data_IF_823748878219
#
_entry.id   IF_823748878219
#
_cell.length_a   1.000
_cell.length_b   1.000
_cell.length_c   1.000
_cell.angle_alpha   90.00
_cell.angle_beta   90.00
_cell.angle_gamma   90.00
#
_symmetry.space_group_name_H-M   'P 1'
#
loop_
_entity.id
_entity.type
_entity.pdbx_description
1 polymer ?
#
# COMPACT_ATOMS: atom_id res chain seq x y z
N UNK A 1 -4.26 13.14 -11.21
CA UNK A 1 -4.36 14.32 -11.34
C UNK A 1 -5.63 14.81 -11.98
N UNK A 2 -6.39 16.24 -11.90
CA UNK A 2 -7.58 16.94 -12.52
C UNK A 2 -6.10 17.84 -13.24
N UNK A 3 -6.52 18.21 -14.74
CA UNK A 3 -5.81 19.20 -15.63
C UNK A 3 -4.60 18.75 -15.88
N UNK A 4 -4.12 17.27 -15.91
CA UNK A 4 -2.44 16.72 -16.31
C UNK A 4 -2.26 17.37 -17.35
N UNK A 5 -2.71 18.08 -17.77
CA UNK A 5 -1.70 18.73 -19.14
C UNK A 5 -0.96 19.76 -18.69
N UNK A 6 -1.15 20.79 -17.78
CA UNK A 6 -0.28 21.61 -17.45
C UNK A 6 1.13 21.08 -16.80
N UNK A 7 0.92 19.86 -16.01
CA UNK A 7 2.27 19.33 -15.47
C UNK A 7 2.92 18.38 -16.49
N UNK A 8 2.27 17.80 -17.63
CA UNK A 8 2.81 17.67 -18.73
C UNK A 8 3.58 18.36 -19.29
N UNK A 9 3.24 19.77 -19.36
CA UNK A 9 3.94 20.34 -20.78
C UNK A 9 5.07 20.96 -20.10
N UNK A 10 4.78 21.32 -18.03
CA UNK A 10 5.84 21.54 -17.67
C UNK A 10 7.34 20.75 -17.29
N UNK A 11 6.87 19.18 -17.59
CA UNK A 11 7.82 18.06 -17.50
C UNK A 11 8.64 17.99 -19.07
N UNK A 12 7.77 18.25 -19.92
CA UNK A 12 7.86 18.63 -21.67
C UNK A 12 9.15 19.75 -21.83
N UNK A 13 8.78 20.72 -20.88
CA UNK A 13 9.79 22.03 -20.95
C UNK A 13 10.89 21.83 -19.88
N UNK A 14 11.00 21.16 -19.07
CA UNK A 14 12.23 20.91 -17.80
C UNK A 14 13.05 19.26 -18.56
N UNK A 15 12.33 18.72 -19.23
CA UNK A 15 13.29 17.67 -20.65
C UNK A 15 13.75 18.60 -21.52
N UNK A 16 13.21 19.70 -21.71
CA UNK A 16 14.34 20.63 -23.17
C UNK A 16 15.26 21.51 -22.50
N UNK A 17 15.19 21.48 -21.29
CA UNK A 17 16.22 22.39 -20.76
C UNK A 17 15.46 23.88 -20.50
N UNK A 18 14.08 24.14 -21.08
CA UNK A 18 13.29 25.35 -20.66
C UNK A 18 12.96 26.44 -19.35
N UNK A 19 13.11 27.02 -19.62
CA UNK A 19 12.31 28.12 -18.40
C UNK A 19 10.37 27.47 -18.34
N UNK A 20 9.91 27.25 -17.46
CA UNK A 20 8.55 26.87 -17.00
C UNK A 20 8.32 27.27 -15.55
N UNK A 21 6.90 26.69 -15.26
CA UNK A 21 6.56 26.95 -14.00
C UNK A 21 5.26 26.43 -13.91
N UNK A 22 4.73 25.72 -12.66
CA UNK A 22 3.45 24.77 -12.38
C UNK A 22 3.26 24.92 -11.31
N UNK A 23 1.67 24.74 -10.85
CA UNK A 23 1.47 24.78 -9.46
C UNK A 23 0.35 23.61 -9.48
N UNK A 24 0.36 22.80 -8.05
CA UNK A 24 -0.75 21.46 -8.65
C UNK A 24 -0.75 20.99 -6.76
N UNK A 25 -1.85 20.51 -6.34
CA UNK A 25 -2.31 20.85 -5.29
C UNK A 25 -2.54 18.71 -4.87
N UNK A 26 -2.01 18.69 -3.65
CA UNK A 26 -2.43 17.55 -3.10
C UNK A 26 -3.57 16.94 -1.93
N UNK A 27 -4.77 17.06 -2.02
CA UNK A 27 -5.81 16.87 -1.08
C UNK A 27 -5.22 15.95 0.03
N UNK A 28 -5.52 16.11 0.98
CA UNK A 28 -5.36 15.09 2.31
C UNK A 28 -6.78 14.74 2.48
N UNK A 29 -6.68 13.12 3.07
CA UNK A 29 -7.77 12.94 4.23
C UNK A 29 -8.15 13.46 4.71
N UNK A 30 -7.76 14.21 5.73
CA UNK A 30 -8.19 15.67 6.66
C UNK A 30 -8.82 16.45 5.56
N UNK A 31 -9.21 16.70 4.84
CA UNK A 31 -9.49 17.89 3.50
C UNK A 31 -8.06 19.10 3.90
N UNK A 32 -7.34 18.96 4.35
CA UNK A 32 -6.61 19.80 4.35
C UNK A 32 -5.77 19.69 2.40
N UNK A 33 -4.98 20.35 2.21
CA UNK A 33 -3.45 20.34 1.02
C UNK A 33 -2.17 20.26 1.57
N UNK A 34 -2.01 19.67 0.56
CA UNK A 34 0.03 20.21 -0.02
C UNK A 34 -0.07 20.90 -1.38
N UNK A 35 0.02 21.94 -0.88
CA UNK A 35 0.82 22.85 -2.21
C UNK A 35 2.30 22.26 -2.93
N UNK A 36 1.98 22.00 -4.45
CA UNK A 36 3.47 22.43 -5.18
C UNK A 36 3.66 23.37 -5.60
N UNK A 37 5.16 24.35 -5.79
CA UNK A 37 5.14 24.92 -6.89
C UNK A 37 6.17 24.39 -7.23
N UNK A 38 6.57 24.42 -8.61
CA UNK A 38 8.22 23.84 -9.46
C UNK A 38 8.16 25.21 -10.72
N UNK A 39 9.66 25.26 -10.51
CA UNK A 39 10.60 26.37 -11.47
C UNK A 39 11.34 25.14 -12.09
N UNK A 40 11.53 25.02 -12.97
CA UNK A 40 12.41 24.56 -14.13
C UNK A 40 13.48 25.90 -14.91
N UNK A 41 15.10 25.22 -15.02
CA UNK A 41 15.36 25.82 -15.51
C UNK A 41 16.85 25.44 -15.98
N UNK A 42 16.73 24.91 -17.20
CA UNK A 42 18.33 23.97 -17.48
C UNK A 42 18.11 22.79 -17.25
N UNK A 43 16.98 22.17 -17.39
CA UNK A 43 16.71 20.56 -16.88
C UNK A 43 16.36 20.92 -15.22
N UNK A 44 16.79 21.48 -14.61
CA UNK A 44 16.99 21.42 -13.02
C UNK A 44 15.83 21.82 -12.44
N UNK A 45 15.30 21.22 -12.02
CA UNK A 45 12.94 21.39 -10.82
C UNK A 45 13.82 22.54 -9.52
N UNK A 46 13.63 23.53 -9.09
CA UNK A 46 13.01 23.96 -7.66
C UNK A 46 11.67 23.85 -7.52
N UNK A 47 11.84 23.33 -5.89
CA UNK A 47 10.18 23.00 -5.20
C UNK A 47 10.09 23.74 -3.99
N UNK A 48 9.10 23.94 -4.38
CA UNK A 48 8.16 24.77 -3.14
C UNK A 48 7.26 24.00 -2.42
N UNK A 49 7.15 23.49 -1.26
CA UNK A 49 6.29 23.00 -0.60
C UNK A 49 5.67 23.55 0.51
N UNK A 50 4.43 23.84 0.54
CA UNK A 50 3.49 24.44 1.48
C UNK A 50 2.51 23.46 1.59
N UNK A 51 2.15 23.39 3.23
CA UNK A 51 0.88 22.09 3.75
C UNK A 51 0.06 23.33 4.58
N UNK A 52 -1.59 23.34 3.83
CA UNK A 52 -2.28 23.76 4.75
C UNK A 52 -3.07 22.75 5.57
N UNK A 53 -3.21 22.82 7.03
CA UNK A 53 -4.28 22.39 7.69
C UNK A 53 -5.31 23.35 8.59
N UNK A 54 -7.09 22.84 8.68
CA UNK A 54 -8.04 23.37 9.75
C UNK A 54 -7.57 23.01 10.93
N UNK A 55 -7.51 24.35 11.57
CA UNK A 55 -7.58 24.54 13.08
C UNK A 55 -8.50 25.36 13.73
N UNK A 56 -9.51 24.42 13.77
CA UNK A 56 -11.02 25.55 14.78
C UNK A 56 -11.72 26.02 13.73
N UNK A 57 -12.03 25.23 12.34
CA UNK A 57 -12.38 25.52 11.58
C UNK A 57 -11.28 27.05 10.53
N UNK A 58 -10.06 27.32 11.07
CA UNK A 58 -9.53 28.27 10.52
C UNK A 58 -7.89 27.21 9.10
N UNK A 59 -8.06 27.82 8.58
CA UNK A 59 -6.71 27.70 7.81
C UNK A 59 -5.66 27.93 8.04
N UNK A 60 -4.55 26.96 8.20
CA UNK A 60 -3.35 27.64 8.89
C UNK A 60 -2.22 27.01 7.82
N UNK A 61 -1.53 27.51 7.22
CA UNK A 61 -0.05 26.97 6.77
C UNK A 61 1.07 26.01 7.88
N UNK A 62 1.09 25.43 8.32
CA UNK A 62 1.77 24.85 9.07
C UNK A 62 3.12 24.52 8.67
N UNK A 63 3.48 24.35 7.81
CA UNK A 63 4.92 23.71 7.00
C UNK A 63 4.83 24.40 5.40
N UNK A 64 6.28 24.95 5.29
CA UNK A 64 7.17 25.32 4.24
C UNK A 64 7.95 25.31 3.74
N UNK A 65 8.63 24.58 2.85
CA UNK A 65 10.27 23.82 2.32
C UNK A 65 10.62 24.13 1.11
N UNK A 66 11.72 24.59 0.81
CA UNK A 66 12.51 25.09 -0.65
C UNK A 66 13.53 24.03 -0.81
N UNK A 67 13.43 23.50 -2.12
CA UNK A 67 14.79 23.02 -2.08
C UNK A 67 14.65 22.43 -3.58
N UNK A 68 15.81 22.43 -3.96
CA UNK A 68 16.40 22.28 -5.69
C UNK A 68 16.31 20.48 -5.64
N UNK A 69 15.52 19.58 -6.61
CA UNK A 69 15.37 18.14 -6.95
C UNK A 69 16.87 17.84 -6.82
N UNK A 70 17.51 16.75 -6.82
CA UNK A 70 18.87 15.90 -6.35
C UNK A 70 18.74 15.25 -7.96
N UNK A 71 17.25 14.52 -8.41
CA UNK A 71 17.14 14.10 -9.34
C UNK A 71 15.33 13.78 -9.84
N UNK A 72 15.49 13.66 -11.06
CA UNK A 72 13.75 13.81 -11.09
C UNK A 72 13.69 12.87 -12.59
N UNK A 73 11.84 12.41 -12.77
CA UNK A 73 11.77 11.99 -13.97
C UNK A 73 10.08 12.21 -13.68
N UNK A 74 9.84 11.99 -15.76
CA UNK A 74 8.36 11.77 -15.68
C UNK A 74 8.30 10.48 -16.70
N UNK A 75 7.52 9.30 -15.83
CA UNK A 75 7.71 8.12 -16.69
C UNK A 75 6.42 8.14 -17.92
N UNK A 76 6.73 6.96 -18.81
CA UNK A 76 5.69 7.05 -19.57
C UNK A 76 4.59 6.63 -19.81
N UNK A 77 4.36 5.90 -18.18
CA UNK A 77 2.84 5.66 -17.72
C UNK A 77 2.34 6.88 -16.82
N UNK A 78 3.18 7.99 -16.62
CA UNK A 78 2.52 9.54 -16.72
C UNK A 78 2.85 9.71 -14.83
N UNK A 79 3.93 9.23 -14.29
CA UNK A 79 4.33 9.68 -13.09
C UNK A 79 5.93 10.37 -12.84
N UNK A 80 5.22 12.06 -12.09
CA UNK A 80 6.11 12.56 -12.12
C UNK A 80 7.20 12.22 -10.60
N UNK A 81 8.32 11.91 -10.81
CA UNK A 81 9.16 11.68 -8.93
C UNK A 81 10.09 12.82 -9.27
N UNK A 82 10.13 12.91 -8.23
CA UNK A 82 11.77 13.79 -7.79
C UNK A 82 12.31 13.43 -6.56
N UNK A 83 13.39 13.78 -6.09
CA UNK A 83 14.60 13.46 -4.80
C UNK A 83 14.44 14.64 -4.18
N UNK A 84 14.42 14.82 -2.68
CA UNK A 84 14.80 16.03 -2.16
C UNK A 84 16.52 15.20 -1.28
N UNK A 85 17.52 16.15 -1.73
CA UNK A 85 18.69 15.57 -1.32
C UNK A 85 18.30 15.22 0.25
N UNK A 86 19.18 14.03 1.04
CA UNK A 86 18.97 13.92 2.28
C UNK A 86 20.16 13.71 2.82
N UNK A 87 21.04 14.16 3.78
CA UNK A 87 22.16 13.76 4.17
C UNK A 87 22.20 12.39 4.94
N UNK A 88 23.61 11.59 4.52
CA UNK A 88 23.92 10.34 5.18
C UNK A 88 23.76 10.25 6.53
N UNK A 89 22.48 9.30 6.85
CA UNK A 89 22.18 8.61 8.31
C UNK A 89 21.19 9.72 9.06
N UNK A 90 20.18 10.43 7.57
CA UNK A 90 18.90 10.78 7.84
C UNK A 90 18.11 9.54 8.28
N UNK A 91 17.86 9.72 9.36
CA UNK A 91 16.46 8.60 9.77
C UNK A 91 14.75 9.22 9.99
N UNK A 92 14.58 10.39 8.75
CA UNK A 92 13.18 10.85 8.89
C UNK A 92 12.60 10.41 7.57
N UNK A 93 11.36 11.17 7.41
CA UNK A 93 11.10 10.33 6.08
C UNK A 93 11.95 10.45 4.85
N UNK A 94 11.59 9.57 3.38
CA UNK A 94 12.13 9.34 2.25
C UNK A 94 12.11 10.92 1.43
N UNK A 95 12.99 11.13 0.66
CA UNK A 95 12.99 12.46 -0.04
C UNK A 95 12.55 12.19 -1.21
N UNK A 96 11.99 11.14 -2.01
CA UNK A 96 11.50 10.77 -2.93
C UNK A 96 9.92 11.10 -2.63
N UNK A 97 9.11 11.44 -3.61
CA UNK A 97 8.21 12.09 -4.04
C UNK A 97 7.48 11.35 -5.22
N UNK A 98 6.39 10.96 -5.48
CA UNK A 98 5.54 10.51 -6.61
C UNK A 98 4.23 11.17 -7.09
N UNK A 99 4.18 11.36 -8.40
CA UNK A 99 2.62 12.08 -8.58
C UNK A 99 2.49 11.71 -9.71
N UNK A 100 0.71 10.84 -9.30
CA UNK A 100 0.39 10.48 -10.68
C UNK A 100 -0.07 11.72 -11.57
N UNK A 101 0.38 12.23 -12.52
CA UNK A 101 0.15 12.96 -13.42
C UNK A 101 -1.20 12.52 -13.96
N UNK A 102 -0.58 11.45 -15.39
CA UNK A 102 -1.83 10.66 -16.12
C UNK A 102 -3.09 10.27 -15.13
N UNK A 103 -3.76 10.67 -15.18
CA UNK A 103 -5.28 9.64 -14.25
C UNK A 103 -5.69 8.31 -15.28
N UNK A 104 -5.80 7.73 -13.82
CA UNK A 104 -5.96 6.26 -14.38
C UNK A 104 -7.61 6.34 -14.91
N UNK A 105 -8.07 5.09 -16.03
CA UNK A 105 -9.51 4.68 -16.09
C UNK A 105 -10.41 4.81 -14.47
N UNK A 106 -11.39 5.14 -14.76
CA UNK A 106 -12.44 5.52 -13.30
C UNK A 106 -12.71 4.00 -13.15
N UNK A 107 -13.18 3.22 -13.59
CA UNK A 107 -13.37 1.80 -13.50
C UNK A 107 -12.17 1.16 -12.89
N UNK A 108 -10.61 1.55 -13.17
CA UNK A 108 -9.90 0.62 -12.45
C UNK A 108 -9.37 1.94 -10.87
N UNK A 109 -9.58 3.17 -10.45
CA UNK A 109 -9.71 3.64 -9.37
C UNK A 109 -11.10 3.09 -8.60
N UNK A 110 -12.07 3.02 -9.10
CA UNK A 110 -13.41 2.61 -8.06
C UNK A 110 -12.83 1.17 -8.09
N UNK A 111 -12.47 0.26 -8.61
CA UNK A 111 -11.62 -1.39 -8.35
C UNK A 111 -11.07 -0.82 -7.25
N UNK A 112 -10.04 -0.08 -7.52
CA UNK A 112 -8.61 0.01 -6.49
C UNK A 112 -9.44 0.79 -5.19
N UNK A 113 -10.29 1.67 -5.06
CA UNK A 113 -11.24 1.81 -3.62
C UNK A 113 -12.16 1.01 -3.33
N UNK A 114 -12.32 -0.07 -3.89
CA UNK A 114 -13.50 -0.93 -3.52
C UNK A 114 -12.73 -2.13 -3.03
N UNK A 115 -11.54 -2.62 -3.56
CA UNK A 115 -11.25 -4.11 -3.35
C UNK A 115 -9.61 -3.48 -2.99
N UNK A 116 -8.87 -2.95 -2.75
CA UNK A 116 -7.89 -3.08 -2.65
C UNK A 116 -6.90 -1.63 -1.35
N UNK A 117 -8.02 -0.54 -1.26
CA UNK A 117 -7.40 0.76 -0.50
C UNK A 117 -7.31 -0.19 1.04
N UNK A 118 -8.08 -1.07 1.57
CA UNK A 118 -7.79 -1.60 3.05
C UNK A 118 -6.72 -2.31 3.01
N UNK A 119 -6.13 -3.26 2.06
CA UNK A 119 -5.52 -4.60 2.16
C UNK A 119 -4.16 -3.95 1.69
N UNK A 120 -3.80 -3.84 0.61
CA UNK A 120 -2.88 -2.88 -0.16
C UNK A 120 -1.26 -3.93 0.29
N UNK A 121 -0.18 -3.06 -0.05
CA UNK A 121 0.82 -4.17 0.10
C UNK A 121 1.17 -3.94 1.80
N UNK A 122 0.90 -3.20 2.33
CA UNK A 122 1.57 -2.83 3.44
C UNK A 122 1.19 -4.34 4.87
N UNK A 123 2.06 -4.94 5.17
CA UNK A 123 2.58 -5.87 6.02
C UNK A 123 1.75 -7.01 5.83
N UNK A 124 1.44 -7.31 4.65
CA UNK A 124 0.65 -8.65 4.41
C UNK A 124 1.36 -9.05 2.91
N UNK A 125 0.92 -10.34 2.66
CA UNK A 125 1.51 -11.26 1.49
C UNK A 125 0.66 -11.46 0.30
N UNK A 126 -0.51 -10.44 0.54
CA UNK A 126 -1.84 -10.71 -0.50
C UNK A 126 -1.64 -10.63 -2.04
N UNK A 127 -0.56 -9.18 -2.48
CA UNK A 127 -0.34 -9.20 -3.84
C UNK A 127 0.81 -9.80 -4.43
N UNK A 128 2.05 -9.92 -3.29
CA UNK A 128 3.35 -10.60 -3.70
C UNK A 128 3.16 -11.69 -3.31
N UNK A 129 2.26 -12.74 -3.56
CA UNK A 129 2.35 -14.35 -3.78
C UNK A 129 1.17 -14.63 -4.32
N UNK A 130 1.67 -15.98 -4.96
CA UNK A 130 0.57 -16.82 -6.01
C UNK A 130 -0.11 -17.65 -5.12
N UNK A 131 -1.19 -17.28 -4.61
CA UNK A 131 -2.48 -18.35 -4.40
C UNK A 131 -3.57 -18.63 -4.91
N UNK A 132 -4.71 -19.50 -4.77
CA UNK A 132 -6.14 -19.32 -4.86
C UNK A 132 -6.76 -19.53 -3.71
N UNK A 133 -8.17 -20.02 -3.88
CA UNK A 133 -9.14 -20.36 -3.08
C UNK A 133 -8.56 -22.00 -2.36
N UNK A 134 -8.12 -22.77 -3.48
CA UNK A 134 -7.51 -23.97 -3.23
C UNK A 134 -6.55 -24.41 -2.78
N UNK A 135 -5.28 -23.37 -2.71
CA UNK A 135 -4.11 -23.47 -2.10
C UNK A 135 -3.87 -21.53 -1.59
N UNK A 136 -3.72 -21.99 -0.38
CA UNK A 136 -3.40 -20.77 0.15
C UNK A 136 -2.40 -20.57 1.44
N UNK A 137 -1.28 -22.04 0.94
CA UNK A 137 -0.82 -22.23 2.17
C UNK A 137 0.73 -21.27 2.52
N UNK A 138 0.74 -20.24 1.38
CA UNK A 138 1.56 -19.26 1.68
C UNK A 138 1.62 -18.05 1.78
N UNK A 139 -0.04 -17.87 2.07
CA UNK A 139 -0.81 -16.61 2.65
C UNK A 139 -0.51 -16.62 3.90
N UNK A 140 -0.52 -15.42 4.91
CA UNK A 140 -0.28 -15.31 5.98
C UNK A 140 -1.64 -14.73 6.43
N UNK A 141 -2.28 -15.59 7.48
CA UNK A 141 -3.74 -15.34 7.57
C UNK A 141 -3.80 -14.13 8.70
N UNK A 142 -2.67 -14.57 9.45
CA UNK A 142 -2.66 -13.08 10.59
C UNK A 142 -2.45 -11.57 10.16
N UNK A 143 -1.73 -11.45 9.22
CA UNK A 143 -1.78 -10.44 8.64
C UNK A 143 -3.07 -9.93 8.04
N UNK A 144 -3.32 -11.18 7.12
CA UNK A 144 -4.76 -10.76 6.22
C UNK A 144 -6.00 -10.46 7.22
N UNK A 145 -6.06 -11.13 8.40
CA UNK A 145 -6.39 -10.78 9.67
C UNK A 145 -6.70 -9.76 10.15
N UNK A 146 -5.66 -8.71 10.76
CA UNK A 146 -5.50 -7.27 10.66
C UNK A 146 -6.03 -6.24 9.88
N UNK A 147 -5.66 -6.65 8.49
CA UNK A 147 -5.99 -5.66 7.77
C UNK A 147 -7.69 -5.57 7.57
N UNK A 148 -8.29 -6.59 6.95
CA UNK A 148 -10.02 -6.97 7.15
C UNK A 148 -10.27 -6.72 8.15
N UNK A 149 -9.92 -6.63 9.52
CA UNK A 149 -10.57 -6.06 10.48
C UNK A 149 -10.97 -4.73 11.04
N UNK A 150 -9.79 -3.86 10.18
CA UNK A 150 -9.63 -2.13 9.86
C UNK A 150 -10.90 -2.69 8.62
N UNK A 151 -10.94 -2.98 7.70
CA UNK A 151 -11.81 -3.00 6.67
C UNK A 151 -12.90 -3.39 7.37
N UNK A 152 -13.35 -4.17 7.64
CA UNK A 152 -14.38 -4.53 8.50
C UNK A 152 -15.41 -3.77 9.45
N UNK A 153 -14.30 -3.29 10.45
CA UNK A 153 -14.89 -2.65 11.68
C UNK A 153 -14.48 -0.92 11.75
N UNK A 154 -13.69 -0.49 10.83
CA UNK A 154 -12.85 0.49 11.10
C UNK A 154 -11.58 0.54 12.00
N UNK A 155 -11.72 -0.25 12.69
CA UNK A 155 -10.84 -0.03 13.98
C UNK A 155 -9.51 -1.16 13.80
N UNK A 156 -8.74 -1.12 14.32
CA UNK A 156 -7.20 -2.09 14.76
C UNK A 156 -7.96 -2.91 14.93
N UNK A 157 -7.24 -4.38 15.11
CA UNK A 157 -7.75 -5.18 16.05
C UNK A 157 -6.96 -4.71 18.05
N UNK A 158 -7.75 -5.30 18.67
CA UNK A 158 -7.38 -4.75 19.97
C UNK A 158 -6.16 -5.21 20.55
N UNK A 159 -5.59 -5.73 20.11
CA UNK A 159 -4.35 -6.43 20.59
C UNK A 159 -2.74 -5.55 20.57
N UNK A 160 -2.57 -5.19 21.90
CA UNK A 160 -1.23 -4.45 21.79
C UNK A 160 -0.49 -5.05 21.55
N UNK A 161 0.66 -4.30 21.03
CA UNK A 161 1.90 -4.81 19.87
C UNK A 161 2.78 -4.49 21.27
N UNK A 162 3.51 -5.44 22.47
CA UNK A 162 4.43 -5.22 23.24
C UNK A 162 5.02 -6.70 22.83
N UNK A 163 6.43 -6.15 23.39
CA UNK A 163 7.88 -7.25 23.69
C UNK A 163 7.30 -8.63 23.94
N UNK A 164 7.33 -9.18 23.26
CA UNK A 164 7.14 -10.98 23.63
C UNK A 164 5.48 -11.10 23.51
N UNK A 165 4.54 -10.40 23.17
CA UNK A 165 3.06 -10.43 23.38
C UNK A 165 2.66 -11.72 22.70
N UNK A 166 1.83 -12.47 23.87
CA UNK A 166 0.77 -13.27 23.40
C UNK A 166 -0.92 -13.24 23.58
N UNK A 167 -1.25 -13.57 22.79
CA UNK A 167 -3.13 -13.52 23.17
C UNK A 167 -3.20 -14.62 22.54
N UNK A 168 -4.62 -15.16 23.15
CA UNK A 168 -6.02 -16.37 22.61
C UNK A 168 -6.80 -15.65 22.35
N UNK A 169 -7.02 -15.03 20.99
CA UNK A 169 -8.25 -15.06 20.39
C UNK A 169 -8.77 -15.85 19.63
N UNK A 170 -10.90 -15.64 20.31
CA UNK A 170 -11.42 -16.88 20.10
C UNK A 170 -11.78 -17.17 18.86
N UNK A 171 -11.98 -18.00 18.49
CA UNK A 171 -12.35 -18.34 17.01
C UNK A 171 -13.20 -17.59 16.18
N UNK A 172 -14.16 -17.46 16.58
CA UNK A 172 -15.51 -16.60 15.91
C UNK A 172 -14.65 -14.46 15.17
N UNK A 173 -14.12 -14.42 16.34
CA UNK A 173 -13.46 -13.01 15.98
C UNK A 173 -12.61 -13.34 14.82
N UNK A 174 -11.87 -14.67 14.23
CA UNK A 174 -11.00 -14.33 13.28
C UNK A 174 -11.53 -14.90 12.34
N UNK A 175 -12.22 -16.06 12.32
CA UNK A 175 -13.42 -17.30 11.30
C UNK A 175 -13.97 -15.83 10.84
N UNK A 176 -15.34 -15.15 11.09
CA UNK A 176 -15.61 -14.34 10.87
C UNK A 176 -15.21 -13.18 10.05
N UNK A 177 -14.07 -13.04 10.10
CA UNK A 177 -13.54 -11.49 9.48
C UNK A 177 -12.73 -12.20 7.85
N UNK A 178 -12.06 -13.46 8.24
CA UNK A 178 -11.57 -13.99 7.30
C UNK A 178 -12.81 -14.65 5.98
N UNK A 179 -13.78 -15.36 6.89
CA UNK A 179 -14.93 -15.69 6.34
C UNK A 179 -15.56 -14.65 4.93
N UNK A 180 -15.71 -13.20 5.82
CA UNK A 180 -16.41 -12.17 4.81
C UNK A 180 -15.31 -11.62 3.64
N UNK A 181 -13.95 -12.21 3.43
CA UNK A 181 -13.67 -11.00 2.42
C UNK A 181 -13.06 -12.81 1.65
N UNK A 182 -13.07 -13.86 2.27
CA UNK A 182 -12.37 -14.85 1.28
C UNK A 182 -13.33 -16.51 1.41
N UNK A 183 -13.33 -17.23 0.57
CA UNK A 183 -14.12 -18.47 0.77
C UNK A 183 -13.65 -19.92 1.44
N UNK A 184 -12.75 -19.19 2.68
CA UNK A 184 -12.20 -20.22 3.30
C UNK A 184 -13.06 -21.32 4.49
N UNK A 185 -13.02 -22.34 4.23
CA UNK A 185 -13.76 -23.13 5.49
C UNK A 185 -13.00 -22.71 6.66
N UNK A 186 -14.09 -23.48 8.00
CA UNK A 186 -12.93 -22.76 8.82
C UNK A 186 -11.74 -24.27 9.37
N UNK A 187 -12.00 -25.34 8.95
CA UNK A 187 -10.71 -26.25 8.35
C UNK A 187 -9.64 -25.62 7.97
N UNK A 188 -9.54 -24.79 6.88
CA UNK A 188 -8.71 -24.59 6.07
C UNK A 188 -8.27 -23.31 6.93
N UNK A 189 -8.55 -22.70 7.59
CA UNK A 189 -7.92 -21.26 8.63
C UNK A 189 -7.82 -22.34 10.16
N UNK A 190 -8.31 -22.80 10.15
CA UNK A 190 -7.57 -23.80 11.53
C UNK A 190 -5.78 -24.29 11.13
N UNK A 191 -6.02 -24.88 10.05
CA UNK A 191 -4.55 -25.50 9.49
C UNK A 191 -3.10 -24.66 9.50
N UNK A 192 -3.77 -23.10 9.09
CA UNK A 192 -2.86 -22.19 8.17
C UNK A 192 -2.65 -20.94 9.69
N UNK A 193 -3.33 -21.35 10.60
CA UNK A 193 -3.07 -20.61 11.92
C UNK A 193 -2.98 -21.55 13.23
N UNK A 194 -2.19 -20.81 14.51
CA UNK A 194 -1.87 -21.90 15.66
C UNK A 194 -3.24 -21.76 16.46
N UNK A 195 -3.96 -22.75 16.31
CA UNK A 195 -4.90 -23.04 16.35
C UNK A 195 -5.74 -23.93 18.09
N UNK A 196 -5.79 -23.70 18.97
CA UNK A 196 -6.00 -24.42 20.10
C UNK A 196 -7.62 -25.09 20.31
N UNK A 197 -7.67 -26.32 20.11
CA UNK A 197 -8.87 -26.85 20.09
C UNK A 197 -9.44 -27.26 21.78
N UNK A 198 -9.09 -27.12 22.80
CA UNK A 198 -9.40 -26.99 23.69
C UNK A 198 -9.59 -25.57 24.68
N UNK A 199 -9.70 -24.99 24.04
CA UNK A 199 -9.60 -22.97 24.31
C UNK A 199 -10.71 -22.87 23.71
N UNK A 200 -11.11 -23.24 22.24
CA UNK A 200 -11.62 -22.50 20.91
C UNK A 200 -10.91 -21.10 20.51
N UNK A 201 -9.80 -20.77 20.44
CA UNK A 201 -9.38 -19.66 20.28
C UNK A 201 -7.54 -19.72 19.26
N UNK A 202 -7.23 -18.98 18.80
CA UNK A 202 -5.96 -18.74 17.72
C UNK A 202 -4.94 -18.17 19.13
N UNK A 203 -3.72 -18.87 18.92
CA UNK A 203 -2.52 -18.10 19.59
C UNK A 203 -1.87 -17.26 18.42
N UNK A 204 -2.20 -15.66 18.24
CA UNK A 204 -2.11 -14.22 18.01
C UNK A 204 -0.72 -13.78 18.79
N UNK A 205 -0.02 -13.36 17.93
CA UNK A 205 1.63 -12.66 18.40
C UNK A 205 1.42 -11.36 17.52
N UNK A 206 1.12 -10.20 17.98
CA UNK A 206 1.66 -9.22 17.05
C UNK A 206 2.82 -8.91 16.46
N UNK A 207 2.77 -8.31 15.52
CA UNK A 207 4.06 -8.16 15.09
C UNK A 207 5.23 -6.79 15.93
N UNK A 208 6.49 -7.59 15.86
CA UNK A 208 7.09 -6.90 16.80
C UNK A 208 8.42 -6.48 16.31
N UNK A 209 9.86 -6.22 16.61
CA UNK A 209 10.93 -5.30 16.26
C UNK A 209 11.63 -6.08 14.85
N UNK A 210 11.63 -7.74 14.97
CA UNK A 210 12.03 -8.51 14.52
C UNK A 210 11.18 -8.19 12.90
N UNK A 211 10.00 -8.47 12.92
CA UNK A 211 9.35 -8.87 11.88
C UNK A 211 8.24 -8.03 11.76
N UNK A 212 8.38 -6.41 11.95
CA UNK A 212 7.51 -5.70 12.29
C UNK A 212 7.16 -4.85 10.27
N UNK A 213 8.28 -5.19 9.25
CA UNK A 213 8.54 -4.34 8.07
C UNK A 213 9.06 -2.81 8.22
N UNK A 214 10.03 -2.63 7.23
CA UNK A 214 9.92 -1.30 7.51
C UNK A 214 9.01 -0.13 6.95
N UNK A 215 8.79 0.93 7.36
CA UNK A 215 7.80 2.26 6.66
C UNK A 215 7.87 2.15 4.66
N UNK A 216 7.07 2.84 4.30
CA UNK A 216 7.05 3.19 3.13
C UNK A 216 7.17 2.24 2.25
N UNK A 217 6.61 1.00 1.97
CA UNK A 217 6.02 -0.18 1.21
C UNK A 217 5.55 1.05 -0.15
N UNK A 218 5.32 -0.14 -1.60
CA UNK A 218 4.63 0.44 -2.77
C UNK A 218 3.32 0.63 -2.35
N UNK A 219 2.64 1.11 -3.09
CA UNK A 219 1.26 1.03 -2.62
C UNK A 219 0.13 0.85 -4.29
N UNK A 220 -0.86 -0.11 -4.22
CA UNK A 220 -1.05 -0.79 -5.60
C UNK A 220 -1.94 0.80 -6.43
N UNK A 221 -2.03 0.04 -7.56
CA UNK A 221 -2.52 0.77 -8.10
C UNK A 221 -3.30 -0.33 -9.15
N UNK A 222 -4.56 -0.08 -9.45
CA UNK A 222 -5.49 -1.00 -10.09
C UNK A 222 -5.16 -0.56 -11.94
N UNK A 223 -4.18 -1.12 -13.02
CA UNK A 223 -3.84 -0.62 -13.85
C UNK A 223 -5.19 -1.57 -15.49
N UNK A 224 -5.69 -2.43 -14.79
CA UNK A 224 -6.74 -3.11 -15.67
C UNK A 224 -7.83 -3.87 -15.04
N UNK A 225 -8.56 -3.66 -15.93
CA UNK A 225 -10.16 -4.44 -15.46
C UNK A 225 -10.52 -5.20 -16.26
N UNK A 226 -11.18 -6.45 -15.93
CA UNK A 226 -11.94 -7.15 -16.81
C UNK A 226 -12.78 -8.71 -16.18
N UNK A 227 -13.78 -8.12 -16.45
CA UNK A 227 -15.11 -9.30 -15.95
C UNK A 227 -14.84 -10.50 -16.53
N UNK A 228 -14.93 -11.77 -16.08
CA UNK A 228 -15.06 -12.86 -16.35
C UNK A 228 -16.36 -13.51 -16.78
N UNK A 229 -15.87 -15.01 -17.70
CA UNK A 229 -17.67 -15.50 -17.80
C UNK A 229 -18.24 -16.08 -16.43
N UNK A 230 -17.80 -16.30 -15.45
CA UNK A 230 -17.93 -17.04 -13.98
C UNK A 230 -18.69 -15.53 -13.27
N UNK A 231 -18.58 -14.50 -13.93
CA UNK A 231 -18.68 -13.36 -12.63
C UNK A 231 -17.86 -13.05 -11.91
N UNK A 232 -16.70 -13.31 -12.09
CA UNK A 232 -15.47 -12.71 -11.24
C UNK A 232 -15.00 -11.72 -12.46
N UNK A 233 -13.94 -10.87 -11.00
CA UNK A 233 -13.00 -9.59 -11.93
C UNK A 233 -12.16 -10.14 -11.57
N UNK A 234 -11.32 -10.21 -12.87
CA UNK A 234 -9.74 -9.56 -13.11
C UNK A 234 -9.61 -8.69 -12.85
N UNK A 235 -8.25 -8.16 -12.12
CA UNK A 235 -7.56 -7.12 -11.64
C UNK A 235 -6.32 -6.74 -12.25
N UNK A 236 -5.58 -5.94 -13.15
CA UNK A 236 -4.23 -5.76 -13.02
C UNK A 236 -3.96 -4.96 -12.00
N UNK A 237 -2.91 -5.38 -11.26
CA UNK A 237 -2.66 -4.20 -10.12
C UNK A 237 -1.01 -4.34 -10.11
N UNK A 238 -0.48 -2.96 -10.29
CA UNK A 238 0.69 -2.49 -9.97
C UNK A 238 1.42 -1.87 -9.10
N UNK A 239 1.99 -2.11 -8.38
CA UNK A 239 2.94 -1.61 -7.35
C UNK A 239 4.06 -0.43 -7.13
N UNK A 240 2.94 0.87 -6.77
CA UNK A 240 4.09 2.25 -7.29
C UNK A 240 4.47 2.49 -5.88
N UNK A 241 6.53 2.40 -6.16
CA UNK A 241 7.33 1.99 -5.35
C UNK A 241 7.76 3.68 -5.53
N UNK A 242 7.20 4.90 -4.35
CA UNK A 242 7.66 6.15 -3.93
C UNK A 242 9.33 5.93 -4.22
N UNK A 243 10.23 5.29 -2.89
CA UNK A 243 10.97 5.34 -2.16
C UNK A 243 12.16 5.18 -3.14
N UNK A 244 11.67 4.10 -4.24
CA UNK A 244 12.90 3.47 -5.39
C UNK A 244 12.31 4.23 -6.63
N UNK A 245 11.97 5.04 -6.51
CA UNK A 245 11.29 6.11 -8.06
C UNK A 245 10.62 4.80 -9.10
N UNK A 246 9.88 4.46 -8.72
CA UNK A 246 9.80 3.28 -9.48
C UNK A 246 7.89 3.22 -9.74
N UNK A 247 7.55 3.40 -11.21
CA UNK A 247 6.07 3.19 -11.18
C UNK A 247 5.49 1.73 -11.62
N UNK A 248 6.04 0.90 -11.11
CA UNK A 248 5.68 -0.70 -11.46
C UNK A 248 6.66 -1.19 -10.54
N UNK A 249 6.76 -1.20 -9.41
CA UNK A 249 8.16 -2.46 -9.02
C UNK A 249 7.40 -3.85 -8.75
N UNK A 250 6.45 -4.43 -8.91
CA UNK A 250 5.72 -5.46 -9.27
C UNK A 250 4.33 -5.45 -9.92
N UNK A 251 4.01 -6.47 -10.69
CA UNK A 251 2.78 -6.69 -11.36
C UNK A 251 2.41 -7.74 -10.96
N UNK A 252 0.72 -7.65 -10.71
CA UNK A 252 0.23 -9.02 -9.94
C UNK A 252 -1.34 -8.74 -10.95
N UNK A 253 -2.30 -10.04 -10.79
CA UNK A 253 -3.33 -10.42 -11.52
C UNK A 253 -3.85 -10.57 -10.26
N UNK A 254 -4.96 -9.73 -9.91
CA UNK A 254 -6.01 -10.51 -8.43
C UNK A 254 -7.21 -10.33 -9.02
N UNK A 255 -7.92 -11.58 -8.36
CA UNK A 255 -8.90 -12.32 -9.10
C UNK A 255 -9.87 -11.64 -7.61
N UNK A 256 -11.10 -11.31 -7.57
CA UNK A 256 -12.03 -11.11 -7.11
C UNK A 256 -13.23 -11.24 -7.35
N UNK A 257 -14.19 -11.83 -6.51
CA UNK A 257 -15.92 -12.21 -6.64
C UNK A 257 -16.85 -11.07 -5.70
N UNK A 258 -17.45 -10.04 -6.57
CA UNK A 258 -18.38 -8.96 -6.24
C UNK A 258 -19.53 -9.67 -5.89
N UNK A 259 -20.12 -9.96 -4.60
CA UNK A 259 -20.91 -10.08 -4.13
C UNK A 259 -22.57 -9.46 -3.81
N UNK A 260 -23.58 -10.21 -3.63
CA UNK A 260 -24.87 -9.60 -4.02
C UNK A 260 -25.39 -8.34 -3.15
N UNK A 261 -24.62 -8.72 -2.08
CA UNK A 261 -24.57 -7.30 -0.63
C UNK A 261 -24.15 -6.22 -1.08
N UNK A 262 -22.97 -6.09 -1.72
CA UNK A 262 -22.05 -5.21 -1.93
C UNK A 262 -20.29 -5.44 -1.63
N UNK A 263 -20.85 -6.38 -0.76
CA UNK A 263 -19.48 -7.11 -0.56
C UNK A 263 -18.53 -7.96 -1.46
N UNK A 264 -17.44 -8.16 -1.29
CA UNK A 264 -16.99 -9.02 -2.59
C UNK A 264 -15.74 -10.07 -1.56
N UNK A 265 -15.29 -11.27 -2.00
CA UNK A 265 -14.28 -12.10 -1.98
C UNK A 265 -13.11 -12.33 -2.86
N UNK A 266 -11.96 -12.19 -2.15
CA UNK A 266 -10.67 -12.26 -2.85
C UNK A 266 -10.63 -13.70 -3.11
N UNK A 267 -9.98 -14.18 -4.88
CA UNK A 267 -10.25 -15.55 -5.25
C UNK A 267 -8.79 -16.26 -6.10
N UNK A 268 -7.98 -15.40 -6.12
CA UNK A 268 -6.67 -15.86 -6.27
C UNK A 268 -5.57 -14.47 -6.56
N UNK A 269 -4.23 -14.77 -6.38
CA UNK A 269 -3.79 -13.94 -7.02
C UNK A 269 -2.50 -14.41 -7.58
N UNK A 270 -2.17 -13.82 -8.82
CA UNK A 270 -0.56 -14.18 -9.49
C UNK A 270 0.49 -13.11 -9.81
N UNK A 271 1.25 -13.40 -9.16
CA UNK A 271 2.51 -12.34 -9.69
C UNK A 271 2.80 -12.87 -10.84
N UNK A 272 2.90 -11.45 -11.74
CA UNK A 272 3.14 -11.68 -13.31
C UNK A 272 5.11 -11.39 -13.19
N UNK A 273 5.14 -10.06 -13.02
CA UNK A 273 6.37 -9.35 -13.14
C UNK A 273 7.24 -8.90 -11.41
N UNK A 274 8.15 -9.00 -11.23
CA UNK A 274 8.94 -8.02 -10.18
C UNK A 274 10.02 -7.14 -11.01
N UNK A 275 10.61 -6.13 -10.15
CA UNK A 275 11.57 -5.49 -10.77
C UNK A 275 13.13 -6.27 -10.07
N UNK A 276 13.63 -6.32 -11.33
CA UNK A 276 15.14 -7.07 -10.99
C UNK A 276 15.98 -6.46 -9.63
N UNK A 277 16.50 -6.96 -8.83
CA UNK A 277 17.06 -6.86 -7.98
C UNK A 277 16.02 -6.32 -6.45
N UNK A 278 14.86 -6.07 -6.73
CA UNK A 278 14.29 -5.86 -6.05
C UNK A 278 13.88 -5.86 -4.36
N UNK A 279 13.98 -5.48 -2.88
CA UNK A 279 13.86 -6.10 -2.47
C UNK A 279 12.66 -5.89 -1.63
N UNK A 280 12.18 -6.78 -0.50
CA UNK A 280 10.75 -6.72 0.13
C UNK A 280 11.09 -6.09 1.27
N UNK A 281 11.76 -4.95 1.50
CA UNK A 281 11.90 -4.58 3.10
C UNK A 281 10.97 -4.32 3.59
N UNK A 282 9.73 -3.83 3.00
CA UNK A 282 8.17 -3.59 3.73
C UNK A 282 7.55 -4.54 4.10
N UNK A 283 7.88 -5.90 4.04
CA UNK A 283 7.26 -6.88 3.95
C UNK A 283 8.29 -8.09 4.82
N UNK A 284 7.81 -8.42 5.96
CA UNK A 284 8.50 -9.20 6.40
C UNK A 284 7.99 -10.70 7.08
N UNK A 285 7.86 -12.25 6.32
CA UNK A 285 7.20 -13.32 7.06
C UNK A 285 7.32 -12.93 8.41
N UNK A 286 6.16 -13.34 9.01
CA UNK A 286 5.97 -13.41 10.43
C UNK A 286 6.93 -14.38 10.80
N UNK A 287 7.91 -14.48 12.30
CA UNK A 287 8.66 -15.02 12.78
C UNK A 287 7.81 -16.81 12.77
N UNK A 288 8.79 -18.02 12.36
CA UNK A 288 8.55 -19.16 13.43
C UNK A 288 8.70 -19.22 14.50
N UNK A 289 7.93 -20.72 15.10
CA UNK A 289 8.16 -20.70 16.33
C UNK A 289 9.65 -20.92 17.49
N UNK A 290 10.67 -21.23 15.91
CA UNK A 290 11.97 -21.56 16.49
C UNK A 290 12.71 -19.87 16.57
N UNK A 291 12.58 -18.99 16.03
CA UNK A 291 12.88 -17.55 15.17
C UNK A 291 12.31 -16.47 16.93
N UNK A 292 10.76 -16.66 17.04
CA UNK A 292 10.09 -16.15 18.34
C UNK A 292 10.82 -16.71 19.36
N UNK A 293 10.94 -17.93 19.38
CA UNK A 293 11.71 -18.11 21.45
C UNK A 293 12.96 -17.57 21.22
N UNK A 294 13.77 -17.95 19.91
CA UNK A 294 15.03 -17.25 19.62
C UNK A 294 14.82 -15.83 20.23
N UNK A 295 14.02 -14.58 19.83
CA UNK A 295 14.17 -13.37 20.17
C UNK A 295 13.78 -12.84 21.14
N UNK A 296 12.71 -13.91 21.97
CA UNK A 296 11.30 -13.52 22.76
C UNK A 296 11.55 -14.62 23.65
N UNK A 297 11.58 -15.61 23.73
CA UNK A 297 12.17 -17.00 24.73
C UNK A 297 12.77 -16.66 25.97
N UNK A 298 12.16 -17.09 27.19
CA UNK A 298 13.00 -16.78 28.17
C UNK A 298 14.65 -18.01 28.37
#
# INVERSE_FOLDING_TARGET
MVHPGQVQDFCESAEQGEEDSVVFFCVTDEGGWIRYDLETQDGNIDVTESSLRWENDNPEVYYYHEFEAASWDYTDKGYLFFEESRPAGYDGAPGQKAFRVKPLDQTCREAYQTYLASVGYERNNLLITDWTEQDSKELDFYDLYERLCRAKYGEIVPYEAKEGAEYHVPEEEIEEVLQSYFSFDRQTIREHMKYQPESGTFLYRPRGRYDGGSPYGPYPEVTGYKELEDGTVQLTVEAVWEMEMLDCAMKSELVVRPMKDGGFQYVSNRVISREEGMTSFWYKPRLTEEEWNHYYGE
#
